data_IF_608286838857
#
_entry.id   IF_608286838857
#
_cell.length_a   1.000
_cell.length_b   1.000
_cell.length_c   1.000
_cell.angle_alpha   90.00
_cell.angle_beta   90.00
_cell.angle_gamma   90.00
#
_symmetry.space_group_name_H-M   'P 1'
#
loop_
_entity.id
_entity.type
_entity.pdbx_description
1 polymer ?
#
# COMPACT_ATOMS: atom_id res chain seq x y z
N UNK A 1 19.57 44.18 -42.82
CA UNK A 1 18.37 43.01 -43.51
C UNK A 1 18.89 41.91 -42.51
N UNK A 2 17.60 41.17 -41.95
CA UNK A 2 17.27 40.28 -41.61
C UNK A 2 17.88 39.13 -40.11
N UNK A 3 17.62 39.62 -38.88
CA UNK A 3 16.08 39.31 -38.35
C UNK A 3 16.38 37.67 -37.87
N UNK A 4 15.39 37.53 -36.74
CA UNK A 4 14.91 35.84 -36.55
C UNK A 4 16.03 35.65 -34.91
N UNK A 5 15.84 35.74 -33.84
CA UNK A 5 14.85 35.32 -33.63
C UNK A 5 15.36 33.82 -32.98
N UNK A 6 15.41 33.11 -31.61
CA UNK A 6 14.47 32.05 -31.11
C UNK A 6 15.00 31.81 -29.59
N UNK A 7 14.42 32.69 -28.88
CA UNK A 7 14.34 32.97 -27.51
C UNK A 7 14.44 31.17 -26.98
N UNK A 8 15.09 30.75 -26.44
CA UNK A 8 14.72 28.80 -26.25
C UNK A 8 13.92 29.53 -24.56
N UNK A 9 13.08 29.40 -24.06
CA UNK A 9 11.89 29.64 -23.13
C UNK A 9 12.33 28.29 -22.70
N UNK A 10 12.43 28.11 -21.36
CA UNK A 10 12.38 27.32 -20.78
C UNK A 10 11.25 26.68 -20.38
N UNK A 11 11.23 25.21 -20.38
CA UNK A 11 10.14 23.91 -20.68
C UNK A 11 9.38 24.15 -19.05
N UNK A 12 8.56 24.78 -19.20
CA UNK A 12 7.49 25.39 -17.98
C UNK A 12 7.28 23.98 -17.94
N UNK A 13 7.25 22.82 -17.15
CA UNK A 13 6.75 21.80 -16.31
C UNK A 13 5.25 21.83 -15.97
N UNK A 14 4.82 21.23 -16.14
CA UNK A 14 3.07 21.09 -16.00
C UNK A 14 3.43 21.50 -14.75
N UNK A 15 3.43 22.54 -13.46
CA UNK A 15 3.15 22.43 -12.48
C UNK A 15 1.47 22.39 -12.15
N UNK A 16 1.74 21.33 -11.89
CA UNK A 16 -0.09 20.42 -10.89
C UNK A 16 -0.48 22.02 -10.13
N UNK A 17 -0.97 22.51 -10.68
CA UNK A 17 -2.03 23.50 -10.18
C UNK A 17 -2.08 23.36 -8.72
N UNK A 18 -2.22 24.01 -7.69
CA UNK A 18 -2.82 23.57 -6.18
C UNK A 18 -4.03 23.29 -6.01
N UNK A 19 -4.46 21.87 -5.76
CA UNK A 19 -5.86 22.14 -5.53
C UNK A 19 -5.93 22.84 -4.15
N UNK A 20 -6.06 24.03 -4.70
CA UNK A 20 -6.58 24.67 -3.34
C UNK A 20 -7.83 23.95 -2.83
N UNK A 21 -7.67 23.48 -1.96
CA UNK A 21 -7.96 22.77 -0.44
C UNK A 21 -9.24 23.94 -0.05
N UNK A 22 -10.06 24.02 -0.27
CA UNK A 22 -11.45 24.85 0.46
C UNK A 22 -11.30 24.40 1.38
N UNK A 23 -10.98 25.45 2.79
CA UNK A 23 -11.42 24.70 4.00
C UNK A 23 -12.74 23.72 4.39
N UNK A 24 -12.07 22.73 4.65
CA UNK A 24 -13.70 21.87 5.07
C UNK A 24 -13.72 22.05 6.23
N UNK A 25 -14.73 22.82 6.46
CA UNK A 25 -15.50 23.01 7.39
C UNK A 25 -15.80 21.83 8.47
N UNK A 26 -15.34 22.04 9.24
CA UNK A 26 -15.71 20.48 10.67
C UNK A 26 -16.88 20.02 10.43
N UNK A 27 -17.39 19.28 9.41
CA UNK A 27 -18.95 18.66 9.04
C UNK A 27 -18.74 17.64 10.52
N UNK A 28 -19.82 18.01 10.95
CA UNK A 28 -20.22 17.12 12.29
C UNK A 28 -21.05 16.46 11.82
N UNK A 29 -20.78 15.27 11.00
CA UNK A 29 -21.83 14.26 10.58
C UNK A 29 -21.83 13.63 11.83
N UNK A 30 -22.96 12.92 11.81
CA UNK A 30 -23.09 12.30 13.20
C UNK A 30 -21.69 10.86 13.11
N UNK A 31 -21.30 10.61 13.67
CA UNK A 31 -20.34 9.39 13.97
C UNK A 31 -21.14 8.33 13.27
N UNK A 32 -21.34 7.94 12.16
CA UNK A 32 -22.28 6.70 11.89
C UNK A 32 -21.21 5.51 12.35
N UNK A 33 -22.04 4.85 12.78
CA UNK A 33 -19.98 3.80 13.84
C UNK A 33 -20.48 3.29 12.45
N UNK A 34 -19.35 3.00 11.77
CA UNK A 34 -19.25 1.70 11.03
C UNK A 34 -18.64 0.60 11.80
N UNK A 35 -19.35 -0.20 10.59
CA UNK A 35 -18.68 -1.32 11.95
C UNK A 35 -17.28 -1.68 11.31
N UNK A 36 -16.17 -1.74 12.52
CA UNK A 36 -14.81 -2.19 11.91
C UNK A 36 -14.77 -3.50 10.94
N UNK A 37 -13.95 -3.23 9.59
CA UNK A 37 -14.11 -4.27 8.72
C UNK A 37 -13.34 -5.63 9.55
N UNK A 38 -14.09 -6.49 9.46
CA UNK A 38 -12.90 -7.81 9.96
C UNK A 38 -11.81 -8.01 9.88
N UNK A 39 -11.26 -8.39 10.82
CA UNK A 39 -9.76 -9.16 10.62
C UNK A 39 -9.39 -9.62 9.32
N UNK A 40 -8.02 -9.30 8.04
CA UNK A 40 -8.20 -9.67 7.27
C UNK A 40 -7.46 -11.40 7.84
N UNK A 41 -7.99 -12.23 6.68
CA UNK A 41 -7.63 -13.37 7.03
C UNK A 41 -6.11 -14.03 6.96
N UNK A 42 -5.58 -14.41 8.26
CA UNK A 42 -3.74 -14.96 8.05
C UNK A 42 -3.25 -15.40 6.74
N UNK A 43 -2.14 -14.97 6.62
CA UNK A 43 -1.30 -15.44 5.75
C UNK A 43 -0.58 -16.22 6.11
N UNK A 44 -0.44 -16.47 6.52
CA UNK A 44 0.45 -18.20 7.23
C UNK A 44 1.67 -17.74 6.95
N UNK A 45 2.46 -15.88 7.16
CA UNK A 45 3.79 -15.79 7.51
C UNK A 45 3.70 -15.09 8.78
N UNK A 46 4.06 -15.28 10.04
CA UNK A 46 3.38 -14.74 11.27
C UNK A 46 4.24 -13.01 11.15
N UNK A 47 4.78 -12.98 10.33
CA UNK A 47 5.72 -11.16 10.41
C UNK A 47 4.68 -10.80 9.67
N UNK A 48 4.31 -11.14 8.56
CA UNK A 48 3.39 -10.51 7.89
C UNK A 48 2.18 -10.32 8.95
N UNK A 49 1.75 -11.39 9.48
CA UNK A 49 0.07 -11.36 10.16
C UNK A 49 0.57 -10.22 11.66
N UNK A 50 1.76 -10.40 12.20
CA UNK A 50 2.06 -9.08 13.24
C UNK A 50 1.97 -7.68 12.42
N UNK A 51 2.34 -7.41 11.30
CA UNK A 51 2.41 -5.94 11.31
C UNK A 51 1.17 -5.83 10.37
N UNK A 52 0.36 -6.38 9.86
CA UNK A 52 -1.42 -6.46 9.31
C UNK A 52 -1.89 -6.17 10.47
N UNK A 53 -1.76 -6.82 11.62
CA UNK A 53 -2.65 -6.64 12.85
C UNK A 53 -2.59 -5.13 13.31
N UNK A 54 -1.37 -4.55 12.82
CA UNK A 54 -1.41 -2.96 13.04
C UNK A 54 -2.46 -1.76 12.38
N UNK A 55 -3.51 -2.78 11.36
CA UNK A 55 -4.05 -1.74 10.55
C UNK A 55 -5.45 -1.92 11.56
N UNK A 56 -5.63 -2.28 12.75
CA UNK A 56 -6.52 -2.74 13.83
C UNK A 56 -6.95 -1.35 14.63
N UNK A 57 -5.79 -0.13 14.11
CA UNK A 57 -5.72 0.53 15.30
C UNK A 57 -6.22 1.69 14.73
N UNK A 58 -6.86 1.52 13.40
CA UNK A 58 -7.08 2.35 12.43
C UNK A 58 -8.36 3.18 13.11
N UNK A 59 -9.22 1.91 13.53
CA UNK A 59 -10.65 2.12 14.29
C UNK A 59 -10.69 3.41 15.21
N UNK A 60 -11.74 4.25 14.83
CA UNK A 60 -12.09 5.06 15.26
C UNK A 60 -10.59 6.43 15.91
N UNK A 61 -10.12 6.27 15.04
CA UNK A 61 -8.93 7.21 14.85
C UNK A 61 -9.29 8.37 13.73
N UNK A 62 -8.73 9.84 13.75
CA UNK A 62 -9.28 10.77 12.77
C UNK A 62 -8.23 10.42 11.52
N UNK A 63 -8.94 10.44 10.25
CA UNK A 63 -8.20 10.04 8.68
C UNK A 63 -6.93 10.78 8.51
N UNK A 64 -6.73 11.70 9.14
CA UNK A 64 -4.94 12.55 8.85
C UNK A 64 -4.51 11.57 9.88
N UNK A 65 -4.31 11.13 10.92
CA UNK A 65 -3.78 10.08 11.89
C UNK A 65 -3.83 8.65 11.12
N UNK A 66 -4.71 8.34 10.12
CA UNK A 66 -4.37 6.44 9.08
C UNK A 66 -3.14 7.00 8.47
N UNK A 67 -2.87 7.79 7.72
CA UNK A 67 -1.31 8.10 6.92
C UNK A 67 -0.06 7.36 7.65
N UNK A 68 0.14 7.89 9.14
CA UNK A 68 1.05 7.00 9.76
C UNK A 68 1.41 5.83 9.82
N UNK A 69 -0.46 5.27 9.66
CA UNK A 69 -0.22 4.23 10.28
C UNK A 69 -0.04 3.02 9.00
N UNK A 70 -0.45 3.70 7.49
CA UNK A 70 -0.44 3.16 6.04
C UNK A 70 0.99 3.13 6.14
N UNK A 71 1.39 3.86 6.84
CA UNK A 71 3.19 4.33 5.82
C UNK A 71 3.97 3.53 6.39
N UNK A 72 4.08 3.05 8.18
CA UNK A 72 4.89 2.04 9.16
C UNK A 72 4.60 1.02 8.87
N UNK A 73 3.20 0.53 8.39
CA UNK A 73 2.76 -0.95 7.63
C UNK A 73 3.56 -1.05 6.40
N UNK A 74 3.48 -0.01 5.46
CA UNK A 74 4.14 -0.01 3.95
C UNK A 74 5.55 -0.49 4.04
N UNK A 75 5.98 0.33 5.30
CA UNK A 75 8.09 0.65 5.29
C UNK A 75 8.20 -0.82 5.76
N UNK A 76 7.49 -1.74 6.86
CA UNK A 76 7.30 -2.75 7.80
C UNK A 76 7.48 -3.92 6.59
N UNK A 77 6.56 -4.26 5.39
CA UNK A 77 6.30 -5.00 4.80
C UNK A 77 7.44 -5.13 3.43
N UNK A 78 8.11 -3.69 3.32
CA UNK A 78 8.95 -4.15 2.34
C UNK A 78 10.20 -4.14 2.78
N UNK A 79 10.30 -3.90 4.76
CA UNK A 79 11.49 -4.51 5.21
C UNK A 79 11.50 -6.02 5.11
N UNK A 80 10.53 -6.79 5.27
CA UNK A 80 10.63 -7.88 5.36
C UNK A 80 11.08 -8.78 3.67
N UNK A 81 9.87 -8.00 2.57
CA UNK A 81 10.52 -8.59 1.57
C UNK A 81 12.04 -8.22 1.52
N UNK A 82 12.85 -7.26 1.76
CA UNK A 82 14.09 -7.40 1.34
C UNK A 82 14.61 -8.26 2.27
N UNK A 83 14.02 -8.54 3.55
CA UNK A 83 14.99 -9.47 4.92
C UNK A 83 14.65 -11.33 4.10
N UNK A 84 13.66 -10.90 3.28
CA UNK A 84 13.22 -12.47 2.58
C UNK A 84 14.36 -12.91 1.25
N UNK A 85 14.62 -11.55 -0.08
CA UNK A 85 15.21 -11.92 -0.78
C UNK A 85 16.92 -12.24 -0.42
N UNK A 86 17.55 -11.71 0.68
CA UNK A 86 18.56 -11.76 1.25
C UNK A 86 19.15 -13.37 2.10
N UNK A 87 17.50 -14.08 2.35
CA UNK A 87 18.10 -15.08 3.17
C UNK A 87 18.06 -15.96 1.32
N UNK A 88 19.44 -16.54 1.46
CA UNK A 88 20.03 -17.54 0.75
C UNK A 88 18.98 -19.24 0.30
N UNK A 89 18.44 -18.85 -0.92
CA UNK A 89 17.59 -20.25 -0.87
C UNK A 89 18.23 -21.49 -0.64
N UNK A 90 18.42 -22.23 0.93
CA UNK A 90 19.01 -22.76 1.14
C UNK A 90 19.27 -23.70 2.75
N UNK A 91 17.82 -23.39 3.05
CA UNK A 91 17.64 -24.59 4.36
C UNK A 91 16.64 -25.62 3.83
N UNK A 92 17.13 -26.86 3.27
CA UNK A 92 15.96 -27.83 3.53
C UNK A 92 14.78 -28.03 4.30
N UNK A 93 13.53 -27.60 4.09
CA UNK A 93 12.54 -27.36 5.11
C UNK A 93 12.60 -28.40 6.45
N UNK A 94 13.06 -28.45 7.35
CA UNK A 94 12.12 -29.45 7.93
C UNK A 94 11.03 -30.42 7.63
N UNK A 95 11.30 -31.87 8.04
CA UNK A 95 10.31 -32.76 7.29
C UNK A 95 9.17 -32.40 8.40
N UNK A 96 8.23 -31.40 8.46
CA UNK A 96 7.05 -31.89 9.32
C UNK A 96 6.29 -30.77 9.24
N UNK A 97 6.51 -29.67 8.63
CA UNK A 97 5.59 -28.52 9.02
C UNK A 97 4.61 -28.69 7.97
N UNK A 98 3.02 -28.40 7.93
CA UNK A 98 1.88 -28.56 7.24
C UNK A 98 2.25 -28.08 5.94
N UNK A 99 1.95 -28.14 5.12
CA UNK A 99 2.41 -27.58 3.67
C UNK A 99 1.56 -26.19 3.71
N UNK A 100 2.48 -24.76 3.72
CA UNK A 100 1.64 -23.80 3.64
C UNK A 100 0.24 -23.68 2.92
N UNK A 101 -0.94 -23.17 2.71
CA UNK A 101 -1.99 -23.00 1.85
C UNK A 101 -1.45 -22.39 0.42
N UNK A 102 -1.80 -23.20 -0.34
CA UNK A 102 -1.11 -22.61 -1.87
C UNK A 102 -1.89 -20.93 -1.96
N UNK A 103 -0.82 -19.93 -2.21
CA UNK A 103 -1.38 -19.15 -3.21
C UNK A 103 -2.41 -18.65 -3.95
N UNK A 104 -3.53 -18.08 -3.35
CA UNK A 104 -4.80 -18.06 -4.23
C UNK A 104 -4.37 -17.40 -5.59
N UNK A 105 -4.52 -17.66 -6.77
CA UNK A 105 -3.93 -16.95 -7.58
C UNK A 105 -4.46 -15.44 -7.95
N UNK A 106 -4.01 -14.29 -8.14
CA UNK A 106 -4.15 -12.99 -7.90
C UNK A 106 -5.14 -12.71 -8.83
N UNK A 107 -4.34 -13.54 -10.38
CA UNK A 107 -5.81 -13.82 -11.21
C UNK A 107 -6.49 -14.64 -11.76
N UNK A 108 -8.33 -14.66 -11.69
CA UNK A 108 -8.49 -15.67 -11.82
C UNK A 108 -8.38 -16.02 -13.22
N UNK A 109 -8.17 -17.50 -13.51
CA UNK A 109 -8.10 -18.26 -14.81
C UNK A 109 -8.85 -17.51 -16.26
N UNK A 110 -10.28 -16.69 -15.60
CA UNK A 110 -10.84 -16.16 -16.71
C UNK A 110 -10.11 -14.92 -17.68
N UNK A 111 -8.59 -14.22 -17.09
CA UNK A 111 -8.28 -13.38 -17.68
C UNK A 111 -6.93 -13.87 -18.40
N UNK A 112 -6.32 -14.89 -18.59
CA UNK A 112 -5.51 -15.77 -19.69
C UNK A 112 -6.02 -15.54 -20.77
N UNK A 113 -4.80 -14.72 -21.54
CA UNK A 113 -5.58 -14.86 -23.17
C UNK A 113 -4.94 -16.34 -23.86
N UNK A 114 -5.73 -16.65 -24.40
CA UNK A 114 -6.31 -18.16 -25.04
C UNK A 114 -5.39 -17.83 -26.09
N UNK A 115 -4.09 -18.35 -26.17
CA UNK A 115 -2.59 -19.26 -27.06
C UNK A 115 -3.55 -19.88 -28.42
#
# INVERSE_FOLDING_TARGET
>A
MSDEAAEAAPAAEPSAAPVAEAPQEPREEPEEEFPAAPPPEPTGDPRVDAVLARLGDLAGRPVPEHVEIFEDVHRSLQELLISAESTPEGEPGEPGAPAPPRPRAAFPDALRPRA
#
